data_IF_320684162735
#
_entry.id   IF_320684162735
#
_cell.length_a   1.000
_cell.length_b   1.000
_cell.length_c   1.000
_cell.angle_alpha   90.00
_cell.angle_beta   90.00
_cell.angle_gamma   90.00
#
_symmetry.space_group_name_H-M   'P 1'
#
loop_
_entity.id
_entity.type
_entity.pdbx_description
1 polymer ?
#
# COMPACT_ATOMS: atom_id res chain seq x y z
N UNK A 1 -0.87 3.08 -22.05
CA UNK A 1 0.12 2.22 -21.65
C UNK A 1 1.50 2.33 -22.27
N UNK A 2 2.04 3.60 -21.97
CA UNK A 2 3.45 4.31 -22.51
C UNK A 2 4.59 3.20 -21.81
N UNK A 3 4.77 2.64 -23.43
CA UNK A 3 6.23 1.56 -22.95
C UNK A 3 7.07 1.29 -22.03
N UNK A 4 6.72 1.05 -20.72
CA UNK A 4 7.93 1.57 -19.82
C UNK A 4 7.89 -0.41 -19.01
N UNK A 5 9.04 -1.09 -19.13
CA UNK A 5 9.11 -2.28 -18.43
C UNK A 5 8.50 -2.11 -16.84
N UNK A 6 7.79 -2.89 -16.60
CA UNK A 6 7.42 -3.21 -15.07
C UNK A 6 8.56 -3.14 -13.91
N UNK A 7 8.98 -3.00 -13.30
CA UNK A 7 10.19 -3.40 -12.09
C UNK A 7 9.42 -4.85 -11.34
N UNK A 8 9.94 -5.87 -11.83
CA UNK A 8 9.12 -7.08 -10.83
C UNK A 8 9.66 -7.24 -9.40
N UNK A 9 10.74 -6.23 -8.80
CA UNK A 9 11.04 -6.13 -7.36
C UNK A 9 10.51 -5.21 -6.93
N UNK A 10 9.03 -4.10 -7.60
CA UNK A 10 8.75 -2.99 -7.00
C UNK A 10 7.12 -3.51 -7.12
N UNK A 11 6.42 -3.34 -6.06
CA UNK A 11 4.38 -3.41 -5.59
C UNK A 11 4.19 -2.60 -7.21
N UNK A 12 2.85 -2.30 -6.76
CA UNK A 12 2.01 -1.56 -7.87
C UNK A 12 1.22 -0.58 -7.12
N UNK A 13 1.23 0.86 -7.54
CA UNK A 13 0.41 1.77 -7.39
C UNK A 13 -0.60 1.98 -8.30
N UNK A 14 -2.36 2.23 -8.13
CA UNK A 14 -3.04 1.93 -8.35
C UNK A 14 -3.54 3.25 -8.62
N UNK A 15 -3.31 4.52 -9.59
CA UNK A 15 -3.86 5.64 -9.14
C UNK A 15 -5.09 6.30 -10.31
N UNK A 16 -6.00 6.86 -9.79
CA UNK A 16 -7.66 7.68 -10.76
C UNK A 16 -8.43 8.00 -9.62
N UNK A 17 -9.85 8.63 -10.83
CA UNK A 17 -10.64 9.12 -10.37
C UNK A 17 -11.31 7.48 -9.39
N UNK A 18 -12.58 7.93 -8.47
CA UNK A 18 -13.07 7.01 -7.91
C UNK A 18 -14.23 6.19 -9.05
N UNK A 19 -14.38 4.86 -8.26
CA UNK A 19 -15.27 4.19 -8.86
C UNK A 19 -14.18 3.27 -10.20
N UNK A 20 -13.29 3.47 -10.43
CA UNK A 20 -12.76 2.80 -11.54
C UNK A 20 -12.23 1.34 -11.81
N UNK A 21 -12.16 0.64 -10.28
CA UNK A 21 -12.24 -0.40 -9.81
C UNK A 21 -10.86 -0.95 -9.18
N UNK A 22 -10.21 0.38 -8.89
CA UNK A 22 -8.93 -0.20 -8.60
C UNK A 22 -8.67 -1.12 -7.41
N UNK A 23 -9.52 -0.76 -6.48
CA UNK A 23 -9.29 -2.06 -5.09
C UNK A 23 -9.97 -3.14 -5.36
N UNK A 24 -10.92 -3.49 -6.79
CA UNK A 24 -11.52 -4.45 -6.87
C UNK A 24 -10.31 -5.47 -7.78
N UNK A 25 -9.52 -4.29 -8.61
CA UNK A 25 -8.06 -5.12 -9.27
C UNK A 25 -7.55 -5.54 -8.68
N UNK A 26 -6.87 -5.11 -7.32
CA UNK A 26 -5.94 -5.17 -6.58
C UNK A 26 -6.18 -6.63 -5.35
N UNK A 27 -7.71 -6.47 -5.69
CA UNK A 27 -8.63 -7.78 -4.60
C UNK A 27 -8.07 -8.91 -5.46
N UNK A 28 -8.29 -9.11 -6.88
CA UNK A 28 -8.29 -9.61 -8.16
C UNK A 28 -6.46 -10.35 -7.83
N UNK A 29 -5.85 -8.95 -8.14
CA UNK A 29 -4.57 -9.89 -7.61
C UNK A 29 -4.05 -10.43 -6.68
N UNK A 30 -4.31 -9.76 -5.09
CA UNK A 30 -3.72 -10.82 -3.59
C UNK A 30 -4.88 -12.01 -4.29
N UNK A 31 -5.83 -12.45 -4.54
CA UNK A 31 -6.51 -13.39 -4.78
C UNK A 31 -6.11 -14.21 -5.83
N UNK A 32 -5.10 -13.90 -7.04
CA UNK A 32 -4.14 -14.66 -7.96
C UNK A 32 -2.90 -15.01 -6.90
N UNK A 33 -2.06 -14.21 -6.67
CA UNK A 33 -1.26 -14.77 -5.81
C UNK A 33 -0.83 -15.82 -4.41
N UNK A 34 -2.18 -15.46 -3.65
CA UNK A 34 -2.47 -16.48 -3.06
C UNK A 34 -3.06 -17.93 -3.72
N UNK A 35 -3.60 -17.94 -5.03
CA UNK A 35 -3.66 -19.25 -5.85
C UNK A 35 -2.29 -19.81 -5.57
N UNK A 36 -0.98 -18.70 -6.61
CA UNK A 36 0.16 -19.09 -7.02
C UNK A 36 0.91 -19.87 -5.89
N UNK A 37 0.95 -19.29 -4.95
CA UNK A 37 1.36 -19.68 -3.43
C UNK A 37 0.97 -21.00 -2.90
N UNK A 38 0.10 -21.48 -3.25
CA UNK A 38 -0.28 -22.88 -2.86
C UNK A 38 0.84 -24.01 -3.88
N UNK A 39 0.89 -23.52 -5.27
CA UNK A 39 1.66 -24.19 -6.31
C UNK A 39 3.03 -23.53 -5.43
N UNK A 40 3.40 -22.57 -5.01
CA UNK A 40 4.70 -22.21 -4.78
C UNK A 40 5.69 -22.83 -3.77
N UNK A 41 4.70 -23.11 -2.69
CA UNK A 41 4.66 -24.03 -1.24
C UNK A 41 5.51 -25.27 -1.75
N UNK A 42 4.60 -25.79 -2.28
CA UNK A 42 4.73 -27.46 -2.51
C UNK A 42 6.62 -27.45 -2.95
N UNK A 43 6.70 -26.43 -3.47
CA UNK A 43 7.99 -26.35 -4.23
C UNK A 43 9.07 -25.96 -3.34
N UNK A 44 8.82 -25.35 -2.20
CA UNK A 44 9.91 -24.50 -0.84
C UNK A 44 10.25 -23.02 -1.09
N UNK A 45 9.08 -22.33 -2.40
CA UNK A 45 9.05 -21.01 -2.57
C UNK A 45 8.68 -20.02 -1.01
N UNK A 46 9.12 -19.20 -0.54
CA UNK A 46 8.10 -18.46 0.56
C UNK A 46 6.74 -17.57 0.30
N UNK A 47 6.48 -17.48 0.99
CA UNK A 47 4.98 -16.66 0.63
C UNK A 47 4.98 -15.59 0.26
N UNK A 48 4.50 -15.40 -1.31
CA UNK A 48 4.08 -14.25 -2.03
C UNK A 48 2.96 -14.26 -1.75
N UNK A 49 2.58 -13.27 -0.46
CA UNK A 49 0.98 -12.81 -0.54
C UNK A 49 1.45 -11.44 0.24
N UNK A 50 0.11 -10.79 0.07
CA UNK A 50 -0.12 -9.62 0.88
C UNK A 50 -0.86 -9.48 1.61
N UNK A 51 -1.15 -8.55 2.90
CA UNK A 51 -2.77 -8.50 3.40
C UNK A 51 -2.74 -7.25 2.72
N UNK A 52 -4.35 -6.99 3.24
CA UNK A 52 -4.99 -5.85 2.06
C UNK A 52 -6.32 -5.11 3.24
N UNK A 53 -5.57 -3.91 3.20
CA UNK A 53 -6.18 -3.03 4.77
C UNK A 53 -6.55 -1.89 3.93
N UNK A 54 -7.30 -1.04 4.58
CA UNK A 54 -7.45 0.51 4.04
C UNK A 54 -6.22 1.45 4.54
N UNK A 55 -5.83 2.46 4.21
CA UNK A 55 -5.32 3.71 5.04
C UNK A 55 -6.43 3.94 6.24
N UNK A 56 -7.66 4.37 6.14
CA UNK A 56 -8.61 4.02 7.43
C UNK A 56 -8.00 3.72 8.71
N UNK A 57 -8.10 2.06 8.35
CA UNK A 57 -8.18 1.10 9.30
C UNK A 57 -6.74 0.87 10.12
N UNK A 58 -5.68 1.19 9.35
CA UNK A 58 -4.35 1.16 9.91
C UNK A 58 -4.02 2.73 10.93
N UNK A 59 -4.98 3.69 10.21
CA UNK A 59 -4.94 5.14 11.29
C UNK A 59 -5.99 4.73 12.46
N UNK A 60 -7.05 3.93 12.29
CA UNK A 60 -7.77 4.02 13.48
C UNK A 60 -7.26 2.59 14.36
N UNK A 61 -6.31 1.58 13.72
CA UNK A 61 -5.56 0.94 14.42
C UNK A 61 -4.72 1.49 15.57
N UNK A 62 -3.77 2.51 14.87
CA UNK A 62 -2.93 3.04 15.39
C UNK A 62 -3.59 4.30 16.47
N UNK A 63 -4.83 4.85 16.67
CA UNK A 63 -5.58 5.43 17.47
C UNK A 63 -5.95 4.73 18.57
N UNK A 64 -6.31 3.67 18.67
CA UNK A 64 -6.64 2.55 19.33
C UNK A 64 -5.66 2.06 20.45
N UNK A 65 -4.70 1.25 19.54
CA UNK A 65 -3.56 1.08 20.17
C UNK A 65 -2.34 1.41 19.98
N UNK A 66 -1.58 2.81 19.54
CA UNK A 66 -0.58 2.96 19.26
C UNK A 66 0.22 2.22 18.31
N UNK A 67 1.07 2.23 18.37
CA UNK A 67 2.26 1.75 17.71
C UNK A 67 2.00 0.70 17.63
N UNK A 68 1.87 -0.25 18.89
CA UNK A 68 1.53 -2.00 18.88
C UNK A 68 0.26 -2.34 17.71
N UNK A 69 -0.21 -1.63 17.40
CA UNK A 69 -1.13 -1.77 16.08
C UNK A 69 -1.23 -1.72 15.12
N UNK A 70 0.76 -0.75 14.86
CA UNK A 70 0.65 -0.53 13.46
C UNK A 70 1.74 -2.01 13.06
N UNK A 71 2.45 -2.10 13.74
CA UNK A 71 3.61 -2.83 14.45
C UNK A 71 3.88 -4.17 13.36
N UNK A 72 2.96 -5.20 13.04
CA UNK A 72 2.56 -6.18 11.74
C UNK A 72 2.90 -4.98 10.48
N UNK A 73 2.53 -4.23 10.32
CA UNK A 73 2.83 -3.22 9.26
C UNK A 73 3.93 -2.39 8.81
N UNK A 74 4.76 -2.46 10.22
CA UNK A 74 6.05 -1.32 10.37
C UNK A 74 7.35 -1.94 10.69
N UNK A 75 7.46 -3.30 11.46
CA UNK A 75 8.17 -4.50 11.87
C UNK A 75 8.47 -5.30 11.09
N UNK A 76 10.18 -5.53 10.44
CA UNK A 76 10.75 -6.06 9.69
C UNK A 76 10.70 -8.28 9.93
N UNK A 77 9.93 -8.21 11.35
CA UNK A 77 9.90 -9.58 11.67
C UNK A 77 8.32 -9.82 11.31
N UNK A 78 7.81 -8.94 11.61
CA UNK A 78 6.34 -9.12 11.92
C UNK A 78 5.91 -8.55 10.52
N UNK A 79 6.45 -8.48 9.60
CA UNK A 79 5.98 -7.92 7.75
C UNK A 79 5.46 -9.24 7.13
N UNK A 80 4.96 -8.80 6.36
CA UNK A 80 4.44 -9.94 5.04
C UNK A 80 3.78 -8.77 3.71
N UNK A 81 3.91 -8.97 2.69
CA UNK A 81 3.34 -8.03 1.67
C UNK A 81 2.31 -7.27 1.92
N UNK A 82 1.42 -6.11 2.06
CA UNK A 82 0.97 -5.74 2.33
C UNK A 82 -0.09 -4.82 1.06
N UNK A 83 -0.55 -4.13 0.65
CA UNK A 83 -1.80 -3.53 -0.45
C UNK A 83 -2.36 -2.52 0.86
N UNK A 84 -2.32 -1.23 1.06
CA UNK A 84 -2.67 -0.32 1.14
C UNK A 84 -3.71 0.71 0.66
N UNK A 85 -5.05 -0.01 0.84
CA UNK A 85 -6.12 0.60 -0.06
C UNK A 85 -6.65 1.98 0.41
N UNK A 86 -7.13 2.81 -0.51
CA UNK A 86 -7.68 4.46 -0.74
C UNK A 86 -6.62 5.25 0.40
N UNK A 87 -4.95 4.96 -0.66
CA UNK A 87 -4.05 5.59 -0.15
C UNK A 87 -4.75 7.11 -0.02
N UNK A 88 -4.29 8.10 0.95
CA UNK A 88 -5.10 10.00 0.87
C UNK A 88 -6.12 9.34 1.79
N UNK A 89 -7.21 8.80 1.99
CA UNK A 89 -8.29 8.86 2.52
C UNK A 89 -8.33 8.93 4.30
N UNK A 90 -7.47 8.45 4.84
CA UNK A 90 -7.12 7.94 6.14
C UNK A 90 -7.08 9.76 6.77
N UNK A 91 -7.46 10.36 7.77
CA UNK A 91 -6.71 11.46 8.84
C UNK A 91 -5.16 11.69 8.16
N UNK A 92 -5.32 12.89 8.25
CA UNK A 92 -3.70 13.40 8.00
C UNK A 92 -2.71 13.22 9.61
N UNK A 93 -3.78 13.16 10.42
CA UNK A 93 -3.24 13.17 11.77
C UNK A 93 -4.14 12.51 12.87
N UNK A 94 -4.06 10.97 12.99
CA UNK A 94 -4.17 10.47 14.11
C UNK A 94 -3.74 10.59 15.41
N UNK A 95 -4.45 10.54 16.37
CA UNK A 95 -3.69 10.60 17.45
C UNK A 95 -4.18 9.31 18.13
N UNK A 96 -2.80 9.19 19.18
CA UNK A 96 -3.01 8.30 20.33
C UNK A 96 -2.65 8.85 21.85
N UNK A 97 -3.47 9.30 22.80
CA UNK A 97 -2.93 9.87 24.03
C UNK A 97 -2.39 11.24 23.59
N UNK A 98 -2.82 11.68 22.73
CA UNK A 98 -2.61 13.17 22.06
C UNK A 98 -1.43 13.34 21.56
N UNK A 99 -0.72 12.95 21.41
CA UNK A 99 0.50 12.28 20.14
C UNK A 99 -0.09 12.34 18.89
N UNK A 100 -0.01 13.39 18.18
CA UNK A 100 -0.36 13.18 16.75
C UNK A 100 0.14 12.73 15.62
N UNK A 101 0.39 11.53 14.85
CA UNK A 101 1.24 11.01 13.66
C UNK A 101 0.57 10.85 12.51
N UNK A 102 1.37 10.91 11.71
CA UNK A 102 1.03 10.80 9.81
C UNK A 102 1.59 9.23 9.99
N UNK A 103 -0.12 8.66 10.57
CA UNK A 103 0.37 7.31 10.24
C UNK A 103 0.87 6.22 8.89
N UNK A 104 0.10 6.80 7.71
CA UNK A 104 0.49 6.06 6.77
C UNK A 104 1.50 6.48 6.01
N UNK A 105 2.50 7.78 6.34
CA UNK A 105 3.62 8.11 6.23
C UNK A 105 4.39 7.46 7.00
N UNK A 106 4.17 7.26 8.16
CA UNK A 106 5.39 6.20 8.81
C UNK A 106 5.63 4.66 8.48
N UNK A 107 3.83 4.30 8.18
CA UNK A 107 4.33 3.04 7.79
C UNK A 107 5.21 3.00 5.86
N UNK A 108 4.71 3.85 5.52
CA UNK A 108 5.20 3.90 4.26
C UNK A 108 7.15 3.95 4.15
N UNK A 109 7.37 5.12 5.16
CA UNK A 109 8.71 5.30 5.73
C UNK A 109 9.68 3.98 5.63
N UNK A 110 9.21 3.15 7.13
CA UNK A 110 9.29 2.29 7.52
C UNK A 110 9.39 0.68 6.61
N UNK A 111 8.46 0.59 5.71
CA UNK A 111 8.59 -0.49 4.77
C UNK A 111 9.51 -0.11 3.58
N UNK A 112 9.61 0.89 3.36
CA UNK A 112 11.05 1.37 2.50
C UNK A 112 12.29 0.44 3.12
N UNK A 113 12.05 0.47 4.53
CA UNK A 113 14.04 0.18 4.72
C UNK A 113 13.69 -1.31 5.03
N UNK A 114 12.74 -2.49 3.94
CA UNK A 114 12.55 -3.85 3.80
C UNK A 114 11.81 -4.14 2.35
N UNK A 115 11.90 -2.58 1.54
CA UNK A 115 11.33 -2.79 -0.04
C UNK A 115 11.83 -4.10 -0.91
N UNK A 116 13.03 -4.72 -0.04
CA UNK A 116 12.97 -5.69 -1.28
C UNK A 116 12.73 -7.26 -0.84
N UNK A 117 12.56 -7.49 0.31
CA UNK A 117 11.59 -8.40 1.30
C UNK A 117 10.28 -8.98 1.35
N UNK A 118 9.51 -7.58 1.40
CA UNK A 118 8.07 -7.54 0.86
C UNK A 118 7.68 -6.51 0.55
N UNK A 119 6.99 -6.83 -0.96
CA UNK A 119 6.29 -5.49 -1.17
C UNK A 119 5.36 -4.97 -1.17
N UNK A 120 5.10 -3.77 -1.53
CA UNK A 120 4.10 -2.50 -0.87
C UNK A 120 3.48 -2.33 -2.08
N UNK A 121 1.83 -2.48 -1.94
CA UNK A 121 0.88 -2.29 -2.89
C UNK A 121 -0.16 -0.92 -2.36
N UNK A 122 -0.64 -0.22 -3.15
CA UNK A 122 -1.48 0.71 -3.38
C UNK A 122 -2.74 1.07 -4.04
N UNK A 123 -3.58 1.57 -3.35
CA UNK A 123 -4.46 2.27 -4.03
C UNK A 123 -4.83 3.48 -4.00
N UNK A 124 -4.77 4.55 -4.95
CA UNK A 124 -4.99 6.11 -4.54
C UNK A 124 -6.06 6.68 -5.26
N UNK A 125 -6.78 7.94 -5.19
CA UNK A 125 -7.13 8.54 -5.87
C UNK A 125 -6.43 10.01 -5.63
N UNK A 126 -5.56 9.90 -5.42
CA UNK A 126 -4.32 11.13 -5.18
C UNK A 126 -4.20 11.29 -6.58
N UNK A 127 -3.57 12.52 -7.64
CA UNK A 127 -2.53 12.48 -8.16
C UNK A 127 -1.31 12.65 -7.42
N UNK A 128 -0.64 11.97 -8.52
CA UNK A 128 0.94 12.13 -8.23
C UNK A 128 1.39 13.26 -7.83
N UNK A 129 1.50 14.33 -7.95
CA UNK A 129 1.72 15.67 -8.09
C UNK A 129 1.23 15.75 -6.18
N UNK A 130 0.09 15.42 -5.87
CA UNK A 130 -0.48 15.44 -4.50
C UNK A 130 0.36 15.04 -3.47
N UNK A 131 0.71 13.61 -3.83
CA UNK A 131 1.69 12.92 -2.73
C UNK A 131 2.35 13.47 -2.24
N UNK A 132 3.58 14.56 -2.58
CA UNK A 132 4.49 15.41 -1.63
C UNK A 132 3.66 16.05 -0.98
N UNK A 133 2.46 17.06 -1.07
CA UNK A 133 1.47 17.66 -0.07
C UNK A 133 1.09 16.86 1.36
N UNK A 134 0.56 15.81 0.86
CA UNK A 134 0.23 14.92 1.77
C UNK A 134 0.92 14.19 2.43
N UNK A 135 2.27 13.51 2.22
CA UNK A 135 3.02 12.84 3.10
C UNK A 135 4.66 13.18 3.08
N UNK A 136 4.75 14.39 2.37
CA UNK A 136 6.13 15.11 2.23
C UNK A 136 7.09 14.62 1.05
N UNK A 137 7.85 15.50 0.75
CA UNK A 137 8.85 15.28 -0.34
C UNK A 137 10.01 14.14 -0.41
N UNK A 138 10.08 13.49 0.92
CA UNK A 138 10.87 12.23 1.15
C UNK A 138 9.98 11.10 1.06
N UNK A 139 8.49 10.83 1.70
CA UNK A 139 7.91 9.86 0.95
C UNK A 139 7.31 9.83 -0.38
N UNK A 140 7.41 10.53 -1.46
CA UNK A 140 6.73 11.42 -2.74
C UNK A 140 8.04 10.31 -3.65
N UNK A 141 9.48 11.02 -3.45
CA UNK A 141 10.62 10.24 -3.60
C UNK A 141 10.56 8.49 -3.43
N UNK A 142 10.74 8.13 -2.29
CA UNK A 142 10.68 6.83 -2.06
C UNK A 142 9.47 6.11 -2.59
N UNK A 143 8.33 6.39 -2.81
CA UNK A 143 7.30 5.83 -3.79
C UNK A 143 7.32 5.47 -5.26
N UNK A 144 8.71 6.14 -6.05
CA UNK A 144 9.31 5.82 -7.01
C UNK A 144 9.79 4.87 -7.11
N UNK A 145 10.77 4.57 -5.70
CA UNK A 145 11.19 3.21 -5.38
C UNK A 145 10.39 2.17 -5.13
N UNK A 146 9.61 2.17 -4.60
CA UNK A 146 8.85 1.18 -3.67
C UNK A 146 7.76 0.80 -5.07
N UNK A 147 7.06 1.36 -5.88
CA UNK A 147 6.26 1.19 -6.83
C UNK A 147 6.32 1.17 -8.06
N UNK A 148 5.68 0.59 -9.25
CA UNK A 148 5.44 1.10 -10.52
C UNK A 148 4.40 1.43 -10.36
N UNK A 149 3.62 2.55 -11.09
CA UNK A 149 2.75 3.36 -10.97
C UNK A 149 2.31 3.37 -12.10
N UNK A 150 0.63 2.63 -11.93
CA UNK A 150 -0.54 2.27 -13.19
C UNK A 150 -1.46 3.20 -12.73
N UNK A 151 -1.75 4.30 -13.94
CA UNK A 151 -2.99 4.94 -13.63
C UNK A 151 -4.24 4.07 -14.76
N UNK A 152 -5.20 4.07 -13.27
CA UNK A 152 -6.57 3.30 -13.87
C UNK A 152 -7.52 4.56 -14.30
N UNK A 153 -7.66 4.54 -15.63
CA UNK A 153 -8.64 5.36 -15.96
C UNK A 153 -10.37 4.79 -16.47
N UNK A 154 -11.14 5.72 -16.74
CA UNK A 154 -12.21 5.03 -16.89
C UNK A 154 -13.70 5.68 -16.44
N UNK A 155 -15.04 5.61 -16.71
CA UNK A 155 -15.88 6.11 -15.97
C UNK A 155 -16.68 5.56 -14.78
N UNK A 156 -17.02 5.98 -13.72
CA UNK A 156 -17.31 5.85 -12.24
C UNK A 156 -17.84 3.71 -12.83
N UNK A 157 -18.03 2.92 -12.91
CA UNK A 157 -18.75 1.44 -12.71
C UNK A 157 -19.83 1.74 -11.31
N UNK A 158 -19.89 2.58 -10.50
CA UNK A 158 -20.72 2.54 -9.83
C UNK A 158 -22.18 2.82 -9.91
N UNK A 159 -23.14 1.88 -10.21
CA UNK A 159 -24.70 2.06 -10.29
C UNK A 159 -25.60 2.13 -8.92
#
# INVERSE_FOLDING_TARGET
IMGGSLDPCKGIMLCGPIGTGKSTLMKGLQKYESLVNRYAFAFGRKDLGFAFVSAAEISLRYAEQGIDGIIRYTQRECATGLCIDELGREPSDAKHFGTGLNVIQTVLQLRYEFRHEYCTYATTNLELDDIPSRYGIYIADRCKEIFNIVHVGGETRRQ
#
